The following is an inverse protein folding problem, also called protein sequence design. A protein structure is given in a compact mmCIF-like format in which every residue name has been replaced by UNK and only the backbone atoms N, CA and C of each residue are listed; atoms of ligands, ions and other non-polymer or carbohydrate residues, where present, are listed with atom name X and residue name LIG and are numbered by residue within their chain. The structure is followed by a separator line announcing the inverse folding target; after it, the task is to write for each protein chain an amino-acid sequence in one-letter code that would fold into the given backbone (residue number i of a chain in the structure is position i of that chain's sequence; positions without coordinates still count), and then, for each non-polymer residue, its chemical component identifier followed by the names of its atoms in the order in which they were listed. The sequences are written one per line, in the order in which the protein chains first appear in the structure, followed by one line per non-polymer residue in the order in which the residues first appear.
data_IF_943745193899
#
_entry.id   IF_943745193899
#
_cell.length_a   1.000
_cell.length_b   1.000
_cell.length_c   1.000
_cell.angle_alpha   90.00
_cell.angle_beta   90.00
_cell.angle_gamma   90.00
#
_symmetry.space_group_name_H-M   'P 1'
#
loop_
_entity.id
_entity.type
_entity.pdbx_description
1 polymer ?
#
# COMPACT_ATOMS: atom_id res chain seq x y z
N UNK A 1 -16.16 3.86 15.56
CA UNK A 1 -15.64 2.35 15.53
C UNK A 1 -13.71 3.32 16.67
N UNK A 2 -14.32 2.34 17.68
CA UNK A 2 -12.98 2.78 19.17
C UNK A 2 -12.00 2.17 18.39
N UNK A 3 -10.84 2.77 18.51
CA UNK A 3 -9.30 2.41 17.80
C UNK A 3 -8.72 0.98 18.56
N UNK A 4 -9.47 0.53 19.73
CA UNK A 4 -9.32 -0.63 20.07
C UNK A 4 -9.98 -1.62 19.67
N UNK A 5 -11.13 -1.57 19.40
CA UNK A 5 -11.86 -2.71 18.25
C UNK A 5 -11.41 -2.42 16.69
N UNK A 6 -10.76 -1.58 16.19
CA UNK A 6 -10.12 -1.89 14.86
C UNK A 6 -8.61 -2.53 14.94
N UNK A 7 -8.07 -2.59 16.23
CA UNK A 7 -6.96 -3.60 16.50
C UNK A 7 -7.21 -4.55 17.06
N UNK A 8 -8.28 -4.79 17.30
CA UNK A 8 -8.85 -6.77 17.79
C UNK A 8 -9.02 -7.14 16.31
N UNK A 9 -9.90 -6.57 15.38
CA UNK A 9 -10.06 -6.93 14.17
C UNK A 9 -9.36 -7.77 13.15
N UNK A 10 -7.81 -6.86 13.88
CA UNK A 10 -7.12 -6.92 12.96
C UNK A 10 -6.02 -8.35 13.48
N UNK A 11 -6.26 -8.39 14.22
CA UNK A 11 -5.69 -9.52 14.92
C UNK A 11 -6.51 -10.96 14.90
N UNK A 12 -8.01 -10.78 14.47
CA UNK A 12 -8.17 -11.97 14.54
C UNK A 12 -8.36 -12.44 12.67
N UNK A 13 -8.72 -13.51 12.62
CA UNK A 13 -8.80 -14.89 11.67
C UNK A 13 -10.21 -14.23 10.55
N UNK A 14 -10.20 -14.11 9.60
CA UNK A 14 -11.35 -13.58 9.42
C UNK A 14 -11.77 -14.44 7.53
N UNK A 15 -12.25 -14.16 6.69
CA UNK A 15 -12.30 -14.71 5.72
C UNK A 15 -11.10 -13.91 4.04
N UNK A 16 -10.98 -14.85 3.42
CA UNK A 16 -9.82 -13.97 2.51
C UNK A 16 -10.89 -14.31 1.20
N UNK A 17 -11.37 -13.18 0.43
CA UNK A 17 -12.27 -12.62 -0.64
C UNK A 17 -11.70 -12.57 -2.10
N UNK A 18 -12.46 -12.86 -2.95
CA UNK A 18 -11.74 -11.90 -4.36
C UNK A 18 -12.74 -10.44 -4.55
N UNK A 19 -12.44 -9.89 -5.49
CA UNK A 19 -12.98 -9.04 -6.00
C UNK A 19 -14.00 -8.74 -6.39
N UNK A 20 -14.84 -10.08 -6.39
CA UNK A 20 -16.52 -10.36 -6.37
C UNK A 20 -17.42 -10.55 -5.00
N UNK A 21 -16.74 -10.31 -3.75
CA UNK A 21 -16.37 -10.74 -2.55
C UNK A 21 -16.85 -12.32 -2.36
N UNK A 22 -16.34 -13.13 -3.43
CA UNK A 22 -16.57 -14.48 -2.73
C UNK A 22 -15.47 -14.83 -2.16
N UNK A 23 -15.99 -15.95 -0.95
CA UNK A 23 -15.13 -16.56 -0.27
C UNK A 23 -14.09 -17.71 -0.85
N UNK A 24 -12.97 -17.34 -0.89
CA UNK A 24 -11.78 -18.35 -1.40
C UNK A 24 -10.51 -18.65 -0.33
N UNK A 25 -10.84 -18.49 0.76
CA UNK A 25 -10.20 -18.84 2.09
C UNK A 25 -10.01 -18.50 3.18
N UNK A 26 -9.21 -18.31 4.28
CA UNK A 26 -9.32 -17.98 5.63
C UNK A 26 -8.61 -16.97 5.27
N UNK A 27 -7.62 -16.25 6.32
CA UNK A 27 -6.59 -15.86 6.98
C UNK A 27 -6.74 -15.71 8.25
N UNK A 28 -5.29 -15.55 9.16
CA UNK A 28 -4.78 -15.25 10.37
C UNK A 28 -4.66 -14.47 11.16
N UNK A 29 -5.41 -13.42 10.60
CA UNK A 29 -5.25 -11.92 11.21
C UNK A 29 -4.80 -10.90 9.68
N UNK A 30 -5.56 -10.07 9.81
CA UNK A 30 -4.99 -8.70 8.47
C UNK A 30 -3.90 -8.37 8.70
N UNK A 31 -3.38 -8.30 9.89
CA UNK A 31 -2.15 -7.42 10.18
C UNK A 31 -0.98 -8.04 9.89
N UNK A 32 -1.00 -9.45 9.36
CA UNK A 32 0.21 -10.61 8.82
C UNK A 32 0.29 -10.46 7.78
N UNK A 33 -0.35 -9.73 6.76
CA UNK A 33 -0.54 -9.27 5.14
C UNK A 33 -0.17 -8.36 4.94
N UNK A 34 0.22 -8.10 3.98
CA UNK A 34 0.64 -6.73 3.33
C UNK A 34 0.55 -6.62 1.90
N UNK A 35 -0.41 -5.83 1.00
CA UNK A 35 0.14 -5.15 -0.20
C UNK A 35 0.89 -5.84 -1.25
N UNK A 36 0.68 -6.40 -2.00
CA UNK A 36 1.07 -7.02 -2.93
C UNK A 36 1.59 -8.27 -2.53
N UNK A 37 1.37 -9.03 -1.21
CA UNK A 37 1.70 -10.37 -0.95
C UNK A 37 1.19 -11.00 -1.57
N UNK A 38 2.09 -12.37 -2.12
CA UNK A 38 1.98 -13.16 -2.97
C UNK A 38 1.58 -14.81 -2.03
N UNK A 39 2.66 -14.74 -1.03
CA UNK A 39 3.43 -15.96 -0.23
C UNK A 39 2.57 -16.34 0.86
N UNK A 40 1.84 -17.36 1.46
CA UNK A 40 1.35 -17.30 2.87
C UNK A 40 -0.17 -17.05 2.65
N UNK A 41 -0.65 -16.88 1.70
CA UNK A 41 -2.10 -16.73 1.84
C UNK A 41 -3.01 -17.80 2.20
N UNK A 42 -2.58 -18.91 2.26
CA UNK A 42 -3.61 -20.47 2.69
C UNK A 42 -4.55 -20.49 1.39
N UNK A 43 -4.67 -19.85 0.37
CA UNK A 43 -5.10 -20.32 -0.85
C UNK A 43 -5.01 -21.76 -1.58
N UNK A 44 -4.69 -22.59 -1.33
CA UNK A 44 -3.88 -23.82 -2.12
C UNK A 44 -5.38 -24.80 -2.66
N UNK A 45 -4.73 -25.19 -3.65
CA UNK A 45 -5.49 -26.36 -4.74
C UNK A 45 -6.87 -25.60 -4.89
N UNK A 46 -7.03 -23.90 -5.41
CA UNK A 46 -8.02 -24.27 -6.51
C UNK A 46 -7.67 -24.45 -8.06
N UNK A 47 -8.74 -25.31 -8.45
CA UNK A 47 -8.14 -25.33 -10.22
C UNK A 47 -9.43 -24.96 -10.83
N UNK A 48 -9.89 -23.31 -10.31
CA UNK A 48 -10.70 -22.89 -10.73
C UNK A 48 -9.74 -21.32 -10.73
N UNK A 49 -9.91 -20.62 -11.97
CA UNK A 49 -8.79 -19.32 -12.50
C UNK A 49 -7.64 -19.77 -14.00
N UNK A 50 -7.29 -18.41 -13.78
CA UNK A 50 -6.33 -18.27 -15.00
C UNK A 50 -5.19 -19.53 -14.58
N UNK A 51 -4.89 -19.99 -13.53
CA UNK A 51 -3.09 -20.36 -13.27
C UNK A 51 -2.32 -19.27 -12.14
N UNK A 52 -2.79 -17.86 -12.74
CA UNK A 52 -1.78 -16.89 -11.83
C UNK A 52 -2.09 -16.95 -10.44
N UNK A 53 -0.81 -16.55 -10.14
CA UNK A 53 -1.01 -16.68 -8.86
C UNK A 53 -1.47 -15.50 -8.01
N UNK A 54 -2.10 -15.37 -6.39
CA UNK A 54 -3.07 -14.71 -5.75
C UNK A 54 -1.65 -13.41 -5.33
N UNK A 55 -2.46 -12.30 -5.22
CA UNK A 55 -1.86 -11.28 -4.65
C UNK A 55 -2.83 -10.82 -3.82
N UNK A 56 -2.56 -10.06 -2.27
CA UNK A 56 -3.18 -9.21 -1.61
C UNK A 56 -3.84 -7.60 -2.05
N UNK A 57 -4.12 -7.25 -2.31
CA UNK A 57 -4.63 -6.36 -3.32
C UNK A 57 -5.92 -5.14 -1.93
N UNK A 58 -6.47 -5.71 -0.92
CA UNK A 58 -6.67 -4.63 -0.08
C UNK A 58 -7.29 -5.53 1.28
N UNK A 59 -6.94 -4.48 2.46
CA UNK A 59 -8.22 -5.21 3.46
C UNK A 59 -9.34 -4.24 3.68
N UNK A 60 -10.85 -4.82 4.08
CA UNK A 60 -11.72 -4.31 4.59
C UNK A 60 -11.83 -4.96 5.73
N UNK A 61 -11.27 -3.13 6.58
CA UNK A 61 -11.04 -3.27 8.18
C UNK A 61 -12.76 -3.53 9.04
N UNK A 62 -13.74 -3.21 8.07
CA UNK A 62 -14.97 -3.46 8.68
C UNK A 62 -15.57 -4.85 8.88
N UNK A 63 -15.27 -5.53 8.08
CA UNK A 63 -15.60 -6.99 8.24
C UNK A 63 -14.53 -7.96 8.26
N UNK A 64 -13.64 -7.46 8.45
CA UNK A 64 -12.33 -8.11 8.76
C UNK A 64 -12.00 -9.17 7.66
N UNK A 65 -11.84 -8.80 6.32
CA UNK A 65 -11.85 -9.78 5.15
C UNK A 65 -10.24 -9.22 4.35
N UNK A 66 -9.50 -9.95 4.22
CA UNK A 66 -8.46 -9.53 2.74
C UNK A 66 -8.60 -10.29 2.19
N UNK A 67 -8.83 -8.96 0.93
CA UNK A 67 -9.22 -9.01 -0.06
C UNK A 67 -7.96 -9.48 -1.36
N UNK A 68 -8.01 -10.41 -2.18
CA UNK A 68 -7.04 -10.65 -3.19
C UNK A 68 -7.42 -10.65 -4.16
N UNK A 69 -6.60 -11.16 -5.55
CA UNK A 69 -6.72 -11.21 -6.93
C UNK A 69 -5.73 -12.00 -7.48
N UNK A 70 -6.15 -12.89 -8.37
CA UNK A 70 -5.29 -13.59 -8.94
C UNK A 70 -4.53 -12.56 -10.37
N UNK A 71 -3.37 -12.76 -10.83
CA UNK A 71 -2.80 -12.15 -11.50
C UNK A 71 -2.61 -10.34 -10.85
N UNK A 72 -1.78 -9.69 -11.86
CA UNK A 72 -1.10 -8.43 -11.81
C UNK A 72 -1.98 -7.31 -12.29
N UNK A 73 -2.97 -6.57 -11.52
CA UNK A 73 -3.85 -5.90 -11.80
C UNK A 73 -3.85 -4.13 -11.65
N UNK A 74 -4.50 -3.33 -12.20
CA UNK A 74 -4.14 -2.19 -11.41
C UNK A 74 -4.82 -1.87 -10.54
N UNK A 75 -5.28 -2.41 -9.83
CA UNK A 75 -5.68 -2.75 -8.20
C UNK A 75 -4.23 -2.66 -7.28
N UNK A 76 -3.26 -3.23 -7.93
CA UNK A 76 -2.16 -3.38 -7.43
C UNK A 76 -1.20 -1.96 -7.40
N UNK A 77 -1.90 -1.06 -8.06
CA UNK A 77 -0.36 0.01 -8.47
C UNK A 77 -1.54 1.52 -8.03
N UNK A 78 -0.37 2.37 -7.21
CA UNK A 78 -1.00 3.64 -7.09
C UNK A 78 -0.02 4.71 -7.92
N UNK A 79 -0.57 6.53 -8.05
CA UNK A 79 -0.12 6.99 -8.59
C UNK A 79 0.58 8.07 -7.93
N UNK A 80 0.13 8.27 -6.45
CA UNK A 80 0.36 8.98 -5.65
C UNK A 80 0.34 8.23 -4.22
N UNK A 81 1.37 9.41 -3.03
CA UNK A 81 1.30 9.23 -1.84
C UNK A 81 1.07 10.25 -1.02
N UNK A 82 0.49 10.06 0.39
CA UNK A 82 0.53 11.45 0.98
C UNK A 82 1.74 10.74 2.43
N UNK A 83 2.20 11.35 2.95
CA UNK A 83 3.31 12.01 3.97
C UNK A 83 2.66 12.47 5.21
N UNK A 84 2.46 12.24 6.32
CA UNK A 84 2.24 13.57 7.30
C UNK A 84 3.03 14.07 8.01
N UNK A 85 3.88 13.40 7.65
CA UNK A 85 5.31 14.19 8.93
C UNK A 85 6.52 13.61 7.35
N UNK A 86 7.22 14.18 7.01
CA UNK A 86 8.56 14.28 6.73
C UNK A 86 9.91 14.85 7.17
N UNK A 87 10.85 14.26 7.48
CA UNK A 87 12.35 14.67 8.09
C UNK A 87 13.16 14.50 7.22
N UNK A 88 13.59 15.98 6.67
CA UNK A 88 14.83 16.19 6.22
C UNK A 88 16.23 16.11 6.57
N UNK A 89 17.34 16.11 6.38
CA UNK A 89 18.35 15.42 6.54
C UNK A 89 19.19 17.01 6.82
N UNK A 90 18.86 17.70 6.20
CA UNK A 90 18.82 19.43 6.10
C UNK A 90 18.59 20.06 6.93
N UNK A 91 17.50 19.69 7.64
CA UNK A 91 16.86 20.34 8.76
C UNK A 91 15.54 20.83 8.25
N UNK A 92 15.32 20.95 6.85
CA UNK A 92 14.18 21.66 5.81
C UNK A 92 13.77 20.88 4.65
N UNK A 93 13.11 21.43 3.92
CA UNK A 93 12.22 20.89 2.43
C UNK A 93 13.11 21.57 1.99
N UNK A 94 13.98 20.87 0.51
CA UNK A 94 14.50 21.52 -0.74
C UNK A 94 13.86 22.98 -1.33
N UNK A 95 12.64 22.63 -1.45
CA UNK A 95 12.12 23.73 -1.70
C UNK A 95 10.14 23.17 -0.96
N UNK A 96 8.82 24.19 -1.62
CA UNK A 96 7.53 23.93 -1.72
C UNK A 96 7.32 22.91 -2.44
N UNK A 97 7.62 23.15 -3.74
CA UNK A 97 7.47 21.77 -4.55
C UNK A 97 8.79 21.60 -5.43
N UNK A 98 9.44 19.84 -5.63
CA UNK A 98 10.68 19.80 -5.89
C UNK A 98 10.72 18.43 -6.82
N UNK A 99 11.47 18.22 -7.72
CA UNK A 99 11.58 16.63 -8.18
C UNK A 99 12.84 16.18 -7.19
N UNK A 100 12.50 14.94 -7.43
CA UNK A 100 13.80 13.56 -6.88
C UNK A 100 12.93 12.42 -7.23
N UNK A 101 14.09 11.73 -6.93
CA UNK A 101 13.80 9.94 -6.68
C UNK A 101 13.51 10.11 -5.34
N UNK A 102 12.33 8.55 -4.76
CA UNK A 102 12.44 7.84 -4.19
C UNK A 102 11.91 6.52 -3.99
N UNK A 103 11.93 5.87 -2.91
CA UNK A 103 12.11 4.04 -2.41
C UNK A 103 11.12 4.12 -1.18
N UNK A 104 9.95 2.75 -1.63
CA UNK A 104 8.86 2.62 -0.85
C UNK A 104 9.48 1.49 -0.40
N UNK A 105 10.60 0.69 -0.77
CA UNK A 105 11.15 -0.36 -0.16
C UNK A 105 12.58 -0.53 -0.26
N UNK A 106 13.22 -1.28 0.34
CA UNK A 106 15.09 -0.83 0.51
C UNK A 106 15.43 -1.77 -1.01
N UNK A 107 14.58 -3.23 -1.26
CA UNK A 107 15.62 -3.15 -2.61
C UNK A 107 14.95 -2.86 -4.23
N UNK A 108 13.73 -1.99 -3.62
CA UNK A 108 13.02 -1.51 -5.12
C UNK A 108 14.55 -0.56 -5.95
N UNK A 109 14.18 -0.05 -7.07
CA UNK A 109 14.64 0.98 -7.79
C UNK A 109 14.05 2.14 -7.37
N UNK A 110 15.22 3.11 -7.75
CA UNK A 110 14.41 4.60 -7.55
C UNK A 110 13.69 4.85 -8.63
N UNK A 111 12.77 5.85 -8.22
CA UNK A 111 11.80 6.00 -8.95
C UNK A 111 10.90 7.66 -8.98
N UNK A 112 11.09 8.01 -9.78
CA UNK A 112 10.88 9.95 -10.52
C UNK A 112 9.44 10.13 -9.69
N UNK A 113 9.47 10.70 -9.16
CA UNK A 113 8.49 11.44 -8.00
C UNK A 113 8.42 13.38 -8.19
N UNK A 114 7.54 13.61 -7.87
CA UNK A 114 6.93 15.32 -7.37
C UNK A 114 6.76 15.22 -6.02
N UNK A 115 7.37 16.27 -5.13
CA UNK A 115 7.02 15.94 -3.92
C UNK A 115 6.70 18.11 -3.80
N UNK A 116 5.10 17.30 -3.25
CA UNK A 116 4.58 18.82 -2.81
C UNK A 116 4.24 18.98 -1.15
N UNK A 117 5.23 19.81 -0.78
CA UNK A 117 5.32 20.26 0.61
C UNK A 117 3.73 21.03 1.18
N UNK A 118 3.63 20.45 2.08
CA UNK A 118 2.11 20.93 2.82
C UNK A 118 2.29 21.03 4.86
N UNK A 119 3.01 21.99 4.89
CA UNK A 119 3.63 21.87 6.06
C UNK A 119 4.60 20.81 6.54
N UNK A 120 4.44 20.29 7.38
CA UNK A 120 5.72 19.02 8.03
C UNK A 120 5.17 18.17 6.64
N UNK A 121 3.97 17.59 6.29
CA UNK A 121 4.13 16.30 4.88
C UNK A 121 4.04 16.21 4.06
N UNK A 122 3.46 16.23 3.13
CA UNK A 122 3.65 16.18 1.59
C UNK A 122 2.46 15.40 0.64
N UNK A 123 2.43 15.56 -0.52
CA UNK A 123 2.09 15.17 -1.57
C UNK A 123 3.04 14.59 -2.41
N UNK A 124 2.69 13.13 -2.85
CA UNK A 124 4.12 12.68 -3.63
C UNK A 124 3.61 12.12 -5.09
N UNK A 125 3.16 12.52 -5.96
CA UNK A 125 2.76 12.19 -6.93
C UNK A 125 3.96 11.62 -8.24
N UNK A 126 4.13 10.22 -8.44
CA UNK A 126 4.39 9.01 -9.02
C UNK A 126 4.98 9.90 -10.38
N UNK A 127 6.10 9.44 -11.00
CA UNK A 127 6.29 9.58 -12.63
C UNK A 127 5.52 8.28 -13.42
N UNK A 128 5.19 7.25 -13.18
CA UNK A 128 4.64 6.02 -13.27
C UNK A 128 4.03 5.12 -12.15
N UNK A 129 2.82 4.69 -12.38
CA UNK A 129 2.19 3.65 -11.39
C UNK A 129 3.03 2.85 -10.69
N UNK A 130 3.14 3.23 -9.32
CA UNK A 130 4.33 1.92 -8.73
C UNK A 130 3.58 1.00 -7.53
N UNK A 131 3.68 -0.23 -8.01
CA UNK A 131 3.48 -1.71 -7.27
C UNK A 131 3.49 -1.78 -5.82
N UNK A 132 2.33 -1.74 -4.82
CA UNK A 132 1.97 -2.31 -3.77
C UNK A 132 2.85 -0.91 -3.30
N UNK A 133 2.62 -0.14 -3.09
CA UNK A 133 2.95 0.92 -2.08
C UNK A 133 1.93 0.77 -1.41
N UNK A 134 2.48 0.70 0.22
CA UNK A 134 1.55 0.47 1.02
C UNK A 134 1.55 1.45 2.28
N UNK A 135 -0.05 2.08 3.38
CA UNK A 135 0.42 2.89 4.43
C UNK A 135 1.10 1.93 4.95
N UNK A 136 1.52 3.16 6.48
CA UNK A 136 2.77 2.61 7.45
C UNK A 136 3.85 2.14 7.33
N UNK A 137 4.40 1.72 5.65
CA UNK A 137 5.79 1.74 5.40
C UNK A 137 5.90 3.26 5.53
N UNK A 138 7.48 3.02 4.95
CA UNK A 138 8.49 4.92 4.75
C UNK A 138 8.88 4.88 3.24
N UNK A 139 8.83 6.02 2.91
CA UNK A 139 9.32 6.47 1.78
C UNK A 139 10.25 7.55 2.11
N UNK A 140 11.49 6.84 1.35
CA UNK A 140 12.77 7.83 1.36
C UNK A 140 12.81 8.43 0.41
N UNK A 141 13.29 9.63 0.23
CA UNK A 141 13.64 10.57 -0.63
C UNK A 141 15.20 10.70 -0.97
N UNK A 142 15.69 11.36 -2.46
CA UNK A 142 17.01 11.01 -2.94
C UNK A 142 16.83 12.22 -4.13
N UNK A 143 18.28 12.86 -3.86
CA UNK A 143 18.77 13.69 -5.13
C UNK A 143 20.20 13.06 -5.42
N UNK A 144 20.18 11.89 -6.83
CA UNK A 144 21.15 11.13 -6.92
C UNK A 144 21.33 10.18 -5.99
N UNK A 145 22.76 9.89 -5.22
CA UNK A 145 23.00 9.15 -4.48
C UNK A 145 23.06 9.92 -2.93
N UNK A 146 22.47 10.98 -2.86
CA UNK A 146 22.02 12.29 -2.13
C UNK A 146 21.07 11.92 -0.80
N UNK A 147 20.87 10.74 0.03
CA UNK A 147 19.65 10.80 0.44
C UNK A 147 18.82 11.99 1.15
N UNK A 148 17.77 12.47 1.20
CA UNK A 148 17.22 13.76 1.25
C UNK A 148 16.36 14.05 2.63
N UNK A 149 16.31 13.16 3.12
CA UNK A 149 15.21 12.49 4.09
C UNK A 149 13.92 11.68 3.68
N UNK A 150 12.90 10.84 4.70
CA UNK A 150 11.91 10.54 4.56
C UNK A 150 10.35 10.19 5.65
N UNK A 151 9.99 9.99 5.76
CA UNK A 151 8.72 9.48 6.52
C UNK A 151 7.95 8.68 6.55
N UNK A 152 6.81 8.53 7.21
CA UNK A 152 5.91 7.27 7.03
C UNK A 152 4.74 7.59 5.97
N UNK A 153 4.54 6.69 5.14
CA UNK A 153 2.86 6.77 4.22
C UNK A 153 2.04 6.67 4.81
N UNK A 154 1.34 7.75 4.97
CA UNK A 154 -0.04 7.77 5.65
C UNK A 154 -1.11 7.37 4.40
N UNK A 155 -1.36 8.09 3.53
CA UNK A 155 -2.80 6.76 2.53
C UNK A 155 -2.06 6.95 1.33
N UNK A 156 -2.48 6.07 0.42
CA UNK A 156 -1.73 6.01 -1.08
C UNK A 156 -3.45 5.90 -2.25
N UNK A 157 -2.97 6.74 -3.35
CA UNK A 157 -4.02 7.06 -4.11
C UNK A 157 -3.82 5.70 -4.98
N UNK A 158 -5.05 4.92 -5.21
CA UNK A 158 -4.58 3.69 -5.80
C UNK A 158 -5.11 4.09 -7.34
N UNK A 159 -4.37 3.59 -8.57
CA UNK A 159 -4.22 3.43 -10.10
C UNK A 159 -6.14 3.05 -10.22
N UNK A 160 -6.62 2.31 -9.59
CA UNK A 160 -7.68 1.91 -9.89
C UNK A 160 -8.02 1.57 -8.07
N UNK A 161 -9.56 2.15 -7.61
CA UNK A 161 -10.11 1.87 -6.75
C UNK A 161 -10.47 0.59 -6.10
N UNK A 162 -10.71 -0.35 -4.99
CA UNK A 162 -11.26 -1.21 -4.60
C UNK A 162 -12.94 -1.20 -5.19
N UNK A 163 -13.32 -2.51 -5.87
CA UNK A 163 -15.10 -2.23 -5.70
C UNK A 163 -15.72 -1.66 -4.37
N UNK A 164 -17.03 -1.04 -4.33
CA UNK A 164 -17.90 -0.33 -3.51
C UNK A 164 -17.74 -1.33 -2.61
N UNK A 165 -18.23 -2.55 -2.41
CA UNK A 165 -18.20 -3.04 -1.70
C UNK A 165 -17.40 -3.91 -0.61
N UNK A 166 -16.24 -3.21 -0.57
CA UNK A 166 -14.99 -3.01 0.45
C UNK A 166 -14.77 -1.76 1.21
N UNK A 167 -15.38 -0.61 0.51
CA UNK A 167 -14.87 0.97 0.72
C UNK A 167 -16.20 1.05 1.44
N UNK A 168 -17.38 0.74 1.68
CA UNK A 168 -18.69 1.10 2.53
C UNK A 168 -18.77 0.63 3.66
#
# INVERSE_FOLDING_TARGET
CDRRQRQMCIRDSGDTVDLSGRVIGKHDGLMYYTLGQRRGLGIGGMNEGTGESWFVVGKDLKRNRLVVQQGEHEELFSTALTAEKLSFISGCAPAKQFRCTAKFRYRQPDRGVTVTMHGDGATIDFDSPERAVTPGQWVVLYDGDVCLGGGPIDEVAPLKALPKIFTD
#
